data_IF_104709137658
#
_entry.id   IF_104709137658
#
_cell.length_a   1.000
_cell.length_b   1.000
_cell.length_c   1.000
_cell.angle_alpha   90.00
_cell.angle_beta   90.00
_cell.angle_gamma   90.00
#
_symmetry.space_group_name_H-M   'P 1'
#
loop_
_entity.id
_entity.type
_entity.pdbx_description
1 polymer ?
#
# COMPACT_ATOMS: atom_id res chain seq x y z
N UNK A 1 -0.31 -7.40 -21.23
CA UNK A 1 -0.20 -6.14 -22.21
C UNK A 1 1.51 -5.50 -21.64
N UNK A 2 1.31 -4.41 -20.95
CA UNK A 2 2.57 -3.29 -20.68
C UNK A 2 3.68 -3.95 -19.81
N UNK A 3 3.44 -5.42 -19.00
CA UNK A 3 4.92 -5.80 -18.41
C UNK A 3 4.71 -7.42 -17.73
N UNK A 4 4.36 -8.01 -18.92
CA UNK A 4 4.04 -9.34 -18.39
C UNK A 4 3.07 -9.39 -17.04
N UNK A 5 3.47 -11.19 -16.85
CA UNK A 5 2.91 -11.84 -15.94
C UNK A 5 3.00 -11.02 -14.29
N UNK A 6 4.49 -10.07 -14.12
CA UNK A 6 4.25 -9.52 -13.09
C UNK A 6 3.17 -8.83 -12.43
N UNK A 7 2.78 -8.07 -13.37
CA UNK A 7 2.04 -7.15 -12.71
C UNK A 7 0.08 -7.41 -12.39
N UNK A 8 0.37 -9.15 -12.04
CA UNK A 8 -0.75 -10.56 -11.49
C UNK A 8 0.08 -10.70 -10.56
N UNK A 9 1.33 -11.26 -10.75
CA UNK A 9 1.89 -11.73 -9.14
C UNK A 9 1.85 -10.81 -8.14
N UNK A 10 1.98 -9.44 -8.38
CA UNK A 10 2.34 -8.39 -7.10
C UNK A 10 0.79 -8.61 -6.78
N UNK A 11 -0.47 -8.20 -7.22
CA UNK A 11 -1.75 -7.80 -6.41
C UNK A 11 -2.35 -9.50 -6.48
N UNK A 12 -1.74 -10.00 -7.13
CA UNK A 12 -2.05 -11.32 -7.07
C UNK A 12 -1.35 -12.29 -5.11
N UNK A 13 -0.40 -11.72 -5.20
CA UNK A 13 0.58 -12.15 -3.96
C UNK A 13 0.08 -11.35 -2.47
N UNK A 14 0.00 -10.52 -3.08
CA UNK A 14 -0.78 -9.25 -2.03
C UNK A 14 -2.40 -9.54 -1.21
N UNK A 15 -2.55 -10.39 -2.63
CA UNK A 15 -4.17 -10.61 -1.74
C UNK A 15 -4.03 -11.94 -1.61
N UNK A 16 -3.24 -12.86 -2.06
CA UNK A 16 -3.37 -14.24 -1.09
C UNK A 16 -2.46 -14.22 -0.02
N UNK A 17 -1.47 -13.62 0.06
CA UNK A 17 -0.81 -13.07 2.01
C UNK A 17 -2.20 -12.72 2.44
N UNK A 18 -2.75 -11.77 2.58
CA UNK A 18 -3.54 -10.71 2.79
C UNK A 18 -4.31 -12.13 3.07
N UNK A 19 -5.27 -13.08 2.57
CA UNK A 19 -6.26 -14.00 2.72
C UNK A 19 -5.58 -14.91 3.81
N UNK A 20 -4.19 -15.47 3.57
CA UNK A 20 -3.69 -16.19 4.27
C UNK A 20 -3.81 -15.98 5.52
N UNK A 21 -3.17 -14.53 5.89
CA UNK A 21 -2.66 -13.87 7.25
C UNK A 21 -4.76 -13.45 7.76
N UNK A 22 -5.16 -12.47 6.77
CA UNK A 22 -6.52 -12.61 7.76
C UNK A 22 -7.84 -13.69 7.85
N UNK A 23 -7.27 -14.62 7.26
CA UNK A 23 -8.34 -15.81 6.85
C UNK A 23 -10.03 -15.29 6.41
N UNK A 24 -9.60 -14.49 5.82
CA UNK A 24 -11.27 -13.71 5.58
C UNK A 24 -11.45 -14.14 3.85
N UNK A 25 -11.37 -15.47 4.30
CA UNK A 25 -11.62 -16.43 2.15
C UNK A 25 -12.97 -15.91 1.72
N UNK A 26 -13.55 -15.64 2.59
CA UNK A 26 -14.92 -15.23 2.51
C UNK A 26 -15.26 -13.97 1.11
N UNK A 27 -13.93 -13.21 1.22
CA UNK A 27 -14.11 -12.58 0.56
C UNK A 27 -13.71 -12.57 -1.08
N UNK A 28 -12.97 -13.95 -1.21
CA UNK A 28 -13.41 -14.70 -2.41
C UNK A 28 -14.37 -14.85 -2.59
N UNK A 29 -15.36 -15.17 -2.21
CA UNK A 29 -16.80 -15.48 -2.52
C UNK A 29 -17.49 -14.06 -3.30
N UNK A 30 -17.46 -13.20 -3.17
CA UNK A 30 -18.03 -11.94 -3.59
C UNK A 30 -17.67 -11.42 -5.01
N UNK A 31 -16.20 -11.50 -5.11
CA UNK A 31 -15.82 -11.66 -6.64
C UNK A 31 -16.01 -12.31 -7.36
N UNK A 32 -16.55 -11.54 -8.57
CA UNK A 32 -16.80 -12.33 -9.90
C UNK A 32 -15.98 -13.28 -10.37
N UNK A 33 -15.23 -14.21 -10.38
CA UNK A 33 -14.00 -14.45 -10.88
C UNK A 33 -14.32 -14.94 -12.11
N UNK A 34 -15.48 -15.61 -12.66
CA UNK A 34 -15.60 -16.46 -14.29
C UNK A 34 -16.08 -15.18 -14.86
N UNK A 35 -16.37 -13.95 -15.02
CA UNK A 35 -16.61 -12.71 -15.41
C UNK A 35 -15.34 -11.88 -15.21
N UNK A 36 -14.64 -12.37 -14.37
CA UNK A 36 -13.08 -11.25 -14.25
C UNK A 36 -12.26 -12.11 -14.81
N UNK A 37 -12.43 -13.54 -14.68
CA UNK A 37 -11.05 -14.77 -16.01
C UNK A 37 -11.51 -14.36 -16.54
N UNK A 38 -13.08 -14.33 -17.52
CA UNK A 38 -13.57 -14.36 -19.39
C UNK A 38 -13.09 -13.06 -19.11
N UNK A 39 -13.75 -11.86 -19.07
CA UNK A 39 -13.09 -10.61 -19.47
C UNK A 39 -11.47 -10.72 -19.71
N UNK A 40 -11.12 -10.76 -18.46
CA UNK A 40 -9.71 -11.12 -18.58
C UNK A 40 -8.91 -11.86 -19.91
N UNK A 41 -9.65 -12.92 -20.24
CA UNK A 41 -9.30 -14.13 -21.32
C UNK A 41 -9.51 -13.08 -22.68
N UNK A 42 -11.13 -12.68 -22.55
CA UNK A 42 -11.69 -11.90 -23.90
C UNK A 42 -10.75 -11.04 -24.19
N UNK A 43 -9.97 -10.22 -23.79
CA UNK A 43 -9.03 -9.55 -23.68
C UNK A 43 -7.38 -9.65 -24.25
N UNK A 44 -6.58 -10.56 -23.41
CA UNK A 44 -5.95 -11.12 -23.80
C UNK A 44 -5.25 -12.10 -24.81
N UNK A 45 -6.12 -12.99 -24.80
CA UNK A 45 -6.04 -14.42 -25.39
C UNK A 45 -6.34 -13.98 -26.82
N UNK A 46 -6.89 -13.14 -26.99
CA UNK A 46 -6.93 -13.04 -29.17
C UNK A 46 -5.37 -12.53 -29.82
N UNK A 47 -4.61 -11.41 -28.94
CA UNK A 47 -3.46 -10.98 -29.73
C UNK A 47 -2.37 -12.19 -29.34
N UNK A 48 -2.25 -12.92 -28.33
CA UNK A 48 -1.75 -13.86 -28.20
C UNK A 48 -1.37 -15.18 -28.84
N UNK A 49 -2.76 -15.52 -29.44
CA UNK A 49 -3.36 -16.39 -30.22
C UNK A 49 -2.76 -15.90 -31.24
N UNK A 50 -3.24 -14.81 -32.05
CA UNK A 50 -2.50 -14.53 -33.18
C UNK A 50 -0.89 -14.26 -33.66
N UNK A 51 -0.53 -13.62 -32.52
CA UNK A 51 1.18 -13.46 -32.02
C UNK A 51 1.70 -15.32 -32.74
N UNK A 52 1.08 -16.68 -31.66
CA UNK A 52 1.78 -17.70 -31.92
C UNK A 52 1.40 -18.59 -32.55
N UNK A 53 0.40 -18.09 -33.33
CA UNK A 53 0.25 -18.57 -35.04
C UNK A 53 1.24 -18.27 -36.09
N UNK A 54 1.80 -16.63 -35.87
CA UNK A 54 2.49 -16.19 -36.78
C UNK A 54 3.97 -16.58 -36.25
N UNK A 55 4.14 -16.73 -35.40
CA UNK A 55 5.62 -17.70 -34.65
C UNK A 55 5.14 -18.59 -33.89
N UNK A 56 5.98 -19.59 -34.21
CA UNK A 56 5.26 -20.99 -33.19
C UNK A 56 6.36 -20.60 -31.85
N UNK A 57 7.40 -20.07 -31.88
CA UNK A 57 8.54 -19.91 -30.66
C UNK A 57 7.97 -18.99 -29.93
N UNK A 58 7.28 -17.74 -29.78
CA UNK A 58 6.63 -16.44 -29.44
C UNK A 58 6.42 -16.95 -27.84
N UNK A 59 5.75 -17.96 -27.86
CA UNK A 59 5.41 -18.62 -26.40
C UNK A 59 6.07 -18.70 -25.67
N UNK A 60 7.30 -19.69 -26.18
CA UNK A 60 8.29 -20.45 -25.19
C UNK A 60 9.62 -18.79 -24.69
N UNK A 61 9.71 -18.29 -26.16
CA UNK A 61 10.46 -17.07 -25.72
C UNK A 61 10.15 -15.81 -25.08
N UNK A 62 8.90 -15.44 -24.68
CA UNK A 62 7.81 -14.32 -24.26
C UNK A 62 8.02 -14.99 -22.75
N UNK A 63 7.15 -16.39 -22.59
CA UNK A 63 7.00 -16.90 -21.06
C UNK A 63 8.20 -17.07 -20.19
N UNK A 64 9.15 -17.90 -21.16
CA UNK A 64 10.17 -18.54 -20.48
C UNK A 64 11.46 -17.81 -20.77
N UNK A 65 12.21 -17.38 -21.78
CA UNK A 65 13.32 -16.40 -21.80
C UNK A 65 12.66 -15.10 -21.09
N UNK A 66 11.78 -14.21 -21.39
CA UNK A 66 11.74 -12.94 -20.72
C UNK A 66 11.08 -13.31 -19.48
N UNK A 67 10.46 -13.87 -18.72
CA UNK A 67 10.13 -14.08 -17.43
C UNK A 67 10.63 -14.82 -16.24
N UNK A 68 11.23 -16.08 -17.13
CA UNK A 68 11.89 -16.99 -16.50
C UNK A 68 13.29 -16.99 -16.63
N UNK A 69 14.10 -17.00 -17.51
CA UNK A 69 15.47 -16.11 -17.23
C UNK A 69 15.94 -14.83 -16.79
N UNK A 70 15.03 -13.92 -17.41
CA UNK A 70 15.44 -12.77 -17.20
C UNK A 70 15.15 -12.85 -15.08
N UNK A 71 14.30 -13.20 -14.70
CA UNK A 71 14.27 -13.37 -13.38
C UNK A 71 15.46 -14.23 -12.80
N UNK A 72 15.95 -15.13 -12.92
CA UNK A 72 16.87 -16.35 -12.78
C UNK A 72 18.39 -15.79 -13.06
N UNK A 73 18.44 -15.17 -14.41
CA UNK A 73 19.59 -15.25 -15.00
C UNK A 73 20.53 -14.17 -14.91
N UNK A 74 21.91 -14.01 -14.33
CA UNK A 74 22.52 -12.71 -13.81
C UNK A 74 23.24 -11.93 -15.23
N UNK A 75 22.20 -11.58 -16.54
CA UNK A 75 22.73 -11.18 -17.52
C UNK A 75 23.44 -9.55 -17.08
N UNK A 76 22.31 -9.25 -16.64
CA UNK A 76 22.29 -7.84 -15.69
C UNK A 76 23.60 -7.77 -14.66
N UNK A 77 24.34 -7.19 -14.56
CA UNK A 77 25.77 -7.07 -13.76
C UNK A 77 24.97 -5.51 -12.98
N UNK A 78 24.33 -5.64 -11.97
CA UNK A 78 23.20 -4.84 -11.55
C UNK A 78 23.06 -5.15 -9.80
N UNK A 79 23.74 -5.98 -9.43
CA UNK A 79 23.75 -6.41 -7.85
C UNK A 79 23.66 -5.17 -6.86
N UNK A 80 22.45 -4.53 -7.60
CA UNK A 80 22.09 -3.80 -6.46
C UNK A 80 22.00 -4.36 -4.53
N UNK A 81 22.24 -3.80 -3.17
CA UNK A 81 22.42 -4.27 -2.27
C UNK A 81 20.68 -4.54 -2.01
N UNK A 82 20.46 -5.48 -0.88
CA UNK A 82 19.11 -5.97 -0.77
C UNK A 82 18.22 -4.53 -0.37
N UNK A 83 19.01 -4.06 0.35
CA UNK A 83 18.20 -2.42 1.26
C UNK A 83 18.23 -1.57 0.28
N UNK A 84 18.51 -1.36 -1.38
CA UNK A 84 18.51 -0.27 -2.65
C UNK A 84 16.97 0.22 -2.28
N UNK A 85 15.76 -0.63 -2.33
CA UNK A 85 14.67 -0.06 -2.04
C UNK A 85 14.17 0.17 -1.05
N UNK A 86 14.65 0.09 -0.03
CA UNK A 86 14.36 1.00 1.38
C UNK A 86 15.16 2.38 0.63
N UNK A 87 16.25 2.64 0.05
CA UNK A 87 16.58 3.74 -0.20
C UNK A 87 15.86 4.92 -1.24
N UNK A 88 15.55 4.19 -2.05
CA UNK A 88 14.21 4.48 -2.95
C UNK A 88 12.98 4.76 -2.75
N UNK A 89 12.30 4.14 -1.52
CA UNK A 89 11.30 4.19 -0.66
C UNK A 89 11.73 5.97 0.06
N UNK A 90 12.26 5.82 0.57
CA UNK A 90 13.10 7.20 1.47
C UNK A 90 13.18 8.22 0.85
N UNK A 91 13.87 8.21 -0.32
CA UNK A 91 14.25 9.67 -0.97
C UNK A 91 12.69 9.75 -1.94
N UNK A 92 11.95 8.78 -2.30
CA UNK A 92 10.64 8.84 -2.83
C UNK A 92 9.87 9.22 -2.20
N UNK A 93 9.65 9.17 -0.54
CA UNK A 93 8.85 9.65 -0.08
C UNK A 93 9.39 11.06 0.60
N UNK A 94 10.41 11.72 0.45
CA UNK A 94 10.47 13.27 0.71
C UNK A 94 9.53 13.89 0.33
N UNK A 95 8.73 14.66 1.18
CA UNK A 95 9.73 15.64 2.52
C UNK A 95 8.98 14.57 3.53
N UNK A 96 7.90 13.48 3.26
CA UNK A 96 7.02 12.50 3.88
C UNK A 96 7.93 11.68 5.08
N UNK A 97 9.06 11.74 5.37
CA UNK A 97 10.26 10.81 5.47
C UNK A 97 9.86 10.44 6.91
N UNK A 98 9.14 11.72 7.88
CA UNK A 98 8.76 11.84 9.27
C UNK A 98 7.53 11.15 9.78
N UNK A 99 7.25 10.62 8.89
CA UNK A 99 5.73 9.86 8.82
C UNK A 99 5.93 7.95 9.03
N UNK A 100 7.33 7.94 8.81
CA UNK A 100 7.69 6.23 8.90
C UNK A 100 7.71 6.11 10.39
N UNK A 101 8.07 6.79 11.07
CA UNK A 101 8.15 6.27 12.36
C UNK A 101 6.95 6.52 13.68
N UNK A 102 6.06 7.43 12.91
CA UNK A 102 4.19 7.10 13.28
C UNK A 102 3.67 5.54 12.50
N UNK A 103 4.17 5.39 11.41
CA UNK A 103 2.91 4.24 10.56
C UNK A 103 3.83 3.52 11.33
N UNK A 104 4.89 2.92 11.79
CA UNK A 104 6.11 1.55 12.25
C UNK A 104 5.35 1.64 13.80
N UNK A 105 5.31 2.87 14.23
CA UNK A 105 4.87 2.66 16.00
C UNK A 105 3.29 2.29 16.14
N UNK A 106 2.44 2.66 15.30
CA UNK A 106 1.01 2.38 14.99
C UNK A 106 0.62 0.94 14.53
N UNK A 107 1.69 0.58 13.84
CA UNK A 107 1.47 -0.66 13.54
C UNK A 107 2.27 -2.06 14.41
N UNK A 108 2.94 -1.48 15.25
CA UNK A 108 3.45 -2.32 16.70
C UNK A 108 2.81 -2.04 18.00
N UNK A 109 1.78 -0.87 17.82
CA UNK A 109 1.16 -0.95 18.67
C UNK A 109 0.04 -1.47 18.58
N UNK A 110 -0.57 -1.85 17.69
CA UNK A 110 -1.98 -2.56 17.41
C UNK A 110 -1.58 -3.77 17.58
N UNK A 111 -2.90 -4.42 17.93
CA UNK A 111 -2.99 -5.55 18.71
C UNK A 111 -3.00 -6.63 17.01
N UNK A 112 -2.44 -7.91 17.15
CA UNK A 112 -2.47 -8.41 15.91
C UNK A 112 -4.30 -8.98 15.50
N UNK A 113 -4.68 -9.21 16.22
CA UNK A 113 -6.16 -9.40 16.20
C UNK A 113 -6.74 -7.89 15.35
N UNK A 114 -6.46 -7.18 15.77
CA UNK A 114 -7.28 -5.70 15.05
C UNK A 114 -5.98 -5.33 13.77
N UNK A 115 -5.14 -6.16 13.38
CA UNK A 115 -4.55 -5.48 12.39
C UNK A 115 -5.34 -6.53 11.45
N UNK A 116 -5.40 -8.09 12.22
CA UNK A 116 -5.96 -8.64 10.80
C UNK A 116 -7.73 -8.26 10.52
N UNK A 117 -7.91 -7.43 11.57
CA UNK A 117 -9.49 -6.98 10.85
C UNK A 117 -9.48 -5.50 10.32
N UNK A 118 -8.44 -5.04 9.83
CA UNK A 118 -8.00 -3.77 10.03
C UNK A 118 -7.46 -3.15 8.39
N UNK A 119 -8.05 -2.85 7.22
CA UNK A 119 -7.72 -2.28 6.04
C UNK A 119 -6.23 -2.07 6.12
N UNK A 120 -5.53 -1.54 7.14
CA UNK A 120 -3.50 -1.39 7.73
C UNK A 120 -3.52 -2.57 6.77
N UNK A 121 -3.44 -3.71 7.15
CA UNK A 121 -2.63 -5.10 6.91
C UNK A 121 -2.63 -5.06 4.90
N UNK A 122 -3.75 -4.71 5.16
CA UNK A 122 -3.77 -4.62 3.12
C UNK A 122 -2.78 -3.84 2.67
N UNK A 123 -2.61 -2.81 3.32
CA UNK A 123 -1.88 -1.83 2.80
C UNK A 123 -0.18 -2.15 3.21
N UNK A 124 -0.17 -2.86 4.55
CA UNK A 124 1.28 -2.95 4.55
C UNK A 124 1.56 -4.01 4.08
N UNK A 125 1.05 -5.25 3.26
CA UNK A 125 1.15 -6.48 2.53
C UNK A 125 1.63 -5.97 1.12
N UNK A 126 1.08 -4.66 0.94
CA UNK A 126 1.14 -3.96 -0.65
C UNK A 126 2.28 -3.36 -0.35
N UNK A 127 2.87 -2.47 0.58
CA UNK A 127 4.40 -2.22 0.77
C UNK A 127 5.15 -3.01 0.68
N UNK A 128 4.79 -3.88 1.79
CA UNK A 128 6.27 -4.65 1.92
C UNK A 128 6.49 -6.44 0.99
N UNK A 129 5.31 -7.12 0.12
CA UNK A 129 5.56 -8.14 -0.42
C UNK A 129 6.35 -7.28 -1.95
N UNK A 130 5.96 -6.38 -2.68
CA UNK A 130 6.26 -5.68 -3.82
C UNK A 130 8.25 -5.64 -3.32
N UNK A 131 8.26 -4.75 -2.02
CA UNK A 131 9.87 -4.19 -1.43
C UNK A 131 10.70 -5.60 -0.98
N UNK A 132 9.97 -6.87 -0.84
CA UNK A 132 10.24 -8.28 -0.64
C UNK A 132 10.74 -9.15 -1.86
N UNK A 133 9.67 -9.27 -2.65
CA UNK A 133 9.87 -9.69 -4.04
C UNK A 133 10.96 -9.12 -4.83
N UNK A 134 10.85 -8.16 -5.16
CA UNK A 134 11.79 -7.24 -6.05
C UNK A 134 13.32 -7.03 -5.07
N UNK A 135 13.25 -7.00 -3.81
CA UNK A 135 14.57 -7.17 -3.16
C UNK A 135 15.46 -8.74 -3.59
N UNK A 136 14.50 -9.68 -3.25
CA UNK A 136 14.98 -10.49 -3.81
C UNK A 136 15.09 -11.34 -5.46
N UNK A 137 14.57 -10.27 -6.46
CA UNK A 137 14.73 -9.96 -7.89
C UNK A 137 16.30 -9.94 -8.29
N UNK A 138 16.78 -11.04 -8.94
CA UNK A 138 17.97 -10.36 -9.46
C UNK A 138 18.34 -8.77 -10.46
N UNK A 139 16.97 -8.87 -11.46
CA UNK A 139 17.13 -7.19 -11.79
C UNK A 139 16.33 -6.43 -11.10
N UNK A 140 17.00 -5.31 -10.67
CA UNK A 140 16.56 -4.33 -9.96
C UNK A 140 16.07 -2.76 -10.60
N UNK A 141 14.90 -2.67 -10.76
CA UNK A 141 14.54 -1.57 -11.68
C UNK A 141 13.76 -0.31 -10.19
N UNK A 142 13.85 0.74 -10.40
CA UNK A 142 13.55 1.72 -9.77
C UNK A 142 11.86 1.81 -10.34
N UNK A 143 11.74 1.80 -11.44
CA UNK A 143 10.34 1.96 -11.72
C UNK A 143 9.55 0.87 -10.94
N UNK A 144 9.93 -0.20 -10.68
CA UNK A 144 8.97 -1.49 -9.68
C UNK A 144 8.30 -1.41 -8.47
N UNK A 145 9.28 0.23 -7.55
CA UNK A 145 8.68 -0.01 -6.66
C UNK A 145 7.28 0.92 -6.45
N UNK A 146 6.89 2.12 -7.88
CA UNK A 146 5.95 3.01 -8.00
C UNK A 146 4.45 2.50 -7.65
N UNK A 147 4.24 1.29 -7.65
CA UNK A 147 2.73 0.64 -7.32
C UNK A 147 2.55 0.81 -5.93
N UNK A 148 4.19 1.13 -4.94
CA UNK A 148 4.05 0.60 -3.85
C UNK A 148 3.96 2.13 -2.98
N UNK A 149 3.91 3.50 -3.47
CA UNK A 149 3.59 5.16 -3.05
C UNK A 149 2.09 5.39 -3.04
N UNK A 150 0.90 4.48 -3.81
CA UNK A 150 -0.35 4.89 -3.43
C UNK A 150 -0.76 4.80 -2.00
N UNK A 151 -0.68 3.23 -1.49
CA UNK A 151 -0.83 2.76 -0.16
C UNK A 151 -0.04 2.96 0.96
N UNK A 152 1.43 3.86 0.74
CA UNK A 152 1.90 4.46 1.30
C UNK A 152 1.30 5.81 1.40
N UNK A 153 1.03 6.17 0.83
CA UNK A 153 0.21 7.66 0.59
C UNK A 153 -1.07 7.49 1.70
N UNK A 154 -1.94 6.35 1.63
CA UNK A 154 -2.91 6.21 2.51
C UNK A 154 -2.24 6.25 3.61
N UNK A 155 -1.37 5.60 3.96
CA UNK A 155 -0.91 4.84 5.70
C UNK A 155 -0.92 6.49 6.26
N UNK A 156 -0.08 7.45 5.53
CA UNK A 156 0.63 8.70 5.35
C UNK A 156 -0.61 9.54 6.10
N UNK A 157 -1.22 9.39 5.07
CA UNK A 157 -2.86 10.43 5.45
C UNK A 157 -3.64 9.74 6.50
N UNK A 158 -4.05 8.75 6.82
CA UNK A 158 -4.24 8.16 7.75
C UNK A 158 -3.50 9.00 9.78
N UNK A 159 -2.16 8.65 9.38
CA UNK A 159 -1.34 9.01 10.63
C UNK A 159 -1.67 10.83 10.61
N UNK A 160 -1.47 11.10 9.57
CA UNK A 160 -1.58 12.95 9.65
C UNK A 160 -3.38 13.60 9.52
N UNK A 161 -3.93 12.77 9.42
CA UNK A 161 -5.20 13.33 9.63
C UNK A 161 -5.59 13.38 11.36
N UNK A 162 -5.91 14.46 11.81
CA UNK A 162 -6.50 14.76 12.62
C UNK A 162 -7.41 13.36 13.26
N UNK A 163 -7.59 12.35 14.54
CA UNK A 163 -8.69 12.20 14.58
C UNK A 163 -10.26 12.45 14.04
N UNK A 164 -10.78 12.35 12.94
CA UNK A 164 -12.00 13.04 13.04
C UNK A 164 -12.76 12.01 13.23
N UNK A 165 -13.49 12.18 14.27
CA UNK A 165 -14.71 12.25 15.38
C UNK A 165 -15.80 12.02 14.09
N UNK A 166 -15.69 11.40 13.69
CA UNK A 166 -17.37 10.75 12.26
C UNK A 166 -18.27 10.23 13.68
N UNK A 167 -18.22 11.55 13.85
CA UNK A 167 -20.33 11.16 14.98
C UNK A 167 -20.97 10.60 13.45
N UNK A 168 -21.92 10.12 13.87
CA UNK A 168 -22.87 8.86 12.85
C UNK A 168 -24.10 9.48 12.04
N UNK A 169 -23.94 11.53 12.35
CA UNK A 169 -24.59 11.72 11.86
C UNK A 169 -23.98 12.87 10.55
N UNK A 170 -23.13 13.03 9.98
CA UNK A 170 -22.60 13.37 9.17
C UNK A 170 -22.46 14.90 8.83
N UNK A 171 -22.46 15.39 10.37
CA UNK A 171 -21.78 16.74 10.12
C UNK A 171 -20.81 17.03 10.72
N UNK A 172 -20.12 18.19 10.21
CA UNK A 172 -18.50 18.09 10.16
C UNK A 172 -18.35 19.43 11.52
N UNK A 173 -17.83 18.51 12.36
CA UNK A 173 -17.64 19.47 13.73
C UNK A 173 -16.07 19.83 13.69
N UNK A 174 -16.13 21.74 13.67
CA UNK A 174 -14.73 21.82 13.88
C UNK A 174 -13.94 21.56 14.78
N UNK A 175 -12.41 21.45 14.53
CA UNK A 175 -11.40 21.43 15.43
C UNK A 175 -11.62 22.68 16.45
N UNK A 176 -11.84 22.45 18.09
CA UNK A 176 -12.30 23.04 18.83
C UNK A 176 -11.22 23.76 19.28
N UNK A 177 -10.60 24.96 18.81
CA UNK A 177 -9.46 25.81 19.30
C UNK A 177 -9.81 26.65 20.18
N UNK A 178 -10.20 26.37 21.68
CA UNK A 178 -10.70 26.92 22.20
C UNK A 178 -9.34 27.28 23.45
N UNK A 179 -8.98 28.64 23.11
CA UNK A 179 -7.85 29.51 24.07
C UNK A 179 -8.07 29.15 25.46
N UNK A 180 -7.11 28.78 26.12
CA UNK A 180 -7.25 29.13 27.73
C UNK A 180 -5.81 30.29 27.90
N UNK A 181 -6.85 31.63 27.33
CA UNK A 181 -6.02 32.53 28.12
C UNK A 181 -6.92 33.39 28.68
N UNK A 182 -6.44 34.22 29.94
CA UNK A 182 -7.21 35.05 30.55
C UNK A 182 -8.13 35.14 31.67
N UNK A 183 -8.05 34.45 32.70
CA UNK A 183 -8.87 34.92 33.97
C UNK A 183 -7.76 34.89 35.09
N UNK A 184 -7.62 36.55 35.03
CA UNK A 184 -6.79 37.14 35.82
C UNK A 184 -7.03 38.78 35.79
N UNK A 185 -7.82 39.46 37.19
CA UNK A 185 -7.94 40.54 37.32
C UNK A 185 -9.44 41.16 37.11
N UNK A 186 -9.96 41.15 38.31
CA UNK A 186 -11.56 42.59 38.44
C UNK A 186 -12.99 41.29 39.43
N UNK A 187 -12.72 41.05 40.23
CA UNK A 187 -12.79 42.63 41.37
C UNK A 187 -12.42 42.25 43.08
N UNK A 188 -11.29 42.77 43.62
CA UNK A 188 -11.24 43.08 45.37
C UNK A 188 -11.62 44.44 45.05
N UNK A 189 -13.09 45.25 45.40
CA UNK A 189 -13.19 46.25 46.07
C UNK A 189 -14.86 46.18 46.60
N UNK A 190 -15.06 46.05 47.95
CA UNK A 190 -14.62 47.09 49.65
C UNK A 190 -15.82 46.41 50.08
N UNK A 191 -15.75 46.07 51.21
CA UNK A 191 -16.46 45.99 52.36
C UNK A 191 -16.85 46.74 53.30
N UNK A 192 -18.41 47.25 53.41
CA UNK A 192 -18.93 48.03 54.32
C UNK A 192 -20.22 49.08 53.86
N UNK A 193 -21.01 49.25 54.80
CA UNK A 193 -22.01 49.90 54.79
C UNK A 193 -23.26 49.17 54.04
N UNK A 194 -24.72 49.74 54.79
CA UNK A 194 -25.28 50.24 56.24
C UNK A 194 -27.00 49.59 55.82
N UNK A 195 -26.92 49.59 57.03
CA UNK A 195 -28.92 49.43 57.40
C UNK A 195 -29.25 47.84 57.07
#
# INVERSE_FOLDING_TARGET
MTKGLIGLVIPGGVVFFYLLISGRWRLLRVVPWVSGIALFLILAVPWHVAAALRNPDFLYFYFVHEHFLRYATTIAHRTQPWYFFIGVLLVGSFPWIYLFPRVIKHTFSTTWKELRQNDTLYFLLWIIFPVVFFSLSESKLVTYILPVFPPLAVLFAREFAPARNVNEHGSLSAPHHGSKITQHQRDTVDPKEEV
#
